data_IF_389264269577
#
_entry.id   IF_389264269577
#
_cell.length_a   1.000
_cell.length_b   1.000
_cell.length_c   1.000
_cell.angle_alpha   90.00
_cell.angle_beta   90.00
_cell.angle_gamma   90.00
#
_symmetry.space_group_name_H-M   'P 1'
#
loop_
_entity.id
_entity.type
_entity.pdbx_description
1 polymer ?
#
# COMPACT_ATOMS: atom_id res chain seq x y z
N UNK A 1 14.79 -62.51 45.25
CA UNK A 1 15.08 -62.49 43.85
C UNK A 1 14.05 -62.07 43.46
N UNK A 2 14.23 -59.86 43.46
CA UNK A 2 13.38 -58.93 43.32
C UNK A 2 12.89 -58.89 41.52
N UNK A 3 11.90 -58.85 41.42
CA UNK A 3 11.13 -58.24 40.18
C UNK A 3 10.94 -56.97 39.99
N UNK A 4 11.92 -55.96 39.33
CA UNK A 4 11.41 -54.97 38.95
C UNK A 4 10.70 -54.95 37.50
N UNK A 5 9.10 -54.62 37.75
CA UNK A 5 8.59 -54.18 36.84
C UNK A 5 8.16 -52.36 36.37
N UNK A 6 8.97 -52.37 35.58
CA UNK A 6 9.10 -50.09 34.74
C UNK A 6 8.33 -50.40 34.07
N UNK A 7 7.35 -49.91 34.03
CA UNK A 7 6.32 -49.40 33.18
C UNK A 7 6.53 -48.01 32.40
N UNK A 8 7.09 -48.13 31.16
CA UNK A 8 7.10 -46.40 30.83
C UNK A 8 6.46 -45.94 30.54
N UNK A 9 6.00 -44.76 30.67
CA UNK A 9 4.65 -43.82 30.42
C UNK A 9 5.18 -42.85 29.37
N UNK A 10 4.80 -42.88 27.77
CA UNK A 10 4.82 -42.17 27.35
C UNK A 10 4.47 -40.42 27.66
N UNK A 11 5.03 -39.19 27.44
CA UNK A 11 4.76 -38.27 27.74
C UNK A 11 2.94 -37.94 26.64
N UNK A 12 2.13 -36.86 26.94
CA UNK A 12 1.31 -37.04 25.87
C UNK A 12 1.72 -36.03 24.65
N UNK A 13 1.55 -35.93 23.62
CA UNK A 13 1.40 -35.44 22.26
C UNK A 13 1.09 -33.85 22.19
N UNK A 14 1.48 -33.30 21.66
CA UNK A 14 1.08 -31.68 21.11
C UNK A 14 -0.03 -31.64 21.07
N UNK A 15 -1.10 -30.87 21.24
CA UNK A 15 -2.18 -31.09 20.85
C UNK A 15 -2.22 -30.36 19.29
N UNK A 16 -3.48 -31.14 18.89
CA UNK A 16 -3.70 -30.75 17.02
C UNK A 16 -4.03 -29.34 16.80
N UNK A 17 -3.38 -28.53 16.27
CA UNK A 17 -3.41 -27.53 15.23
C UNK A 17 -4.84 -27.05 15.68
N UNK A 18 -5.38 -26.19 16.51
CA UNK A 18 -7.00 -25.37 16.63
C UNK A 18 -7.30 -25.15 14.80
N UNK A 19 -8.24 -25.85 14.34
CA UNK A 19 -8.55 -25.51 13.30
C UNK A 19 -9.02 -23.99 12.87
N UNK A 20 -7.58 -23.24 12.19
CA UNK A 20 -8.29 -21.52 11.94
C UNK A 20 -9.90 -21.63 11.45
N UNK A 21 -10.93 -21.10 12.14
CA UNK A 21 -12.35 -20.56 11.26
C UNK A 21 -11.97 -19.69 10.22
N UNK A 22 -12.01 -20.07 8.87
CA UNK A 22 -12.46 -19.91 7.45
C UNK A 22 -13.59 -19.39 7.97
N UNK A 23 -13.76 -18.23 8.10
CA UNK A 23 -14.89 -16.91 7.95
C UNK A 23 -15.20 -17.21 6.41
N UNK A 24 -16.57 -17.46 6.02
CA UNK A 24 -17.01 -17.37 4.55
C UNK A 24 -16.41 -16.21 4.31
N UNK A 25 -16.23 -16.40 2.99
CA UNK A 25 -16.11 -15.07 2.12
C UNK A 25 -18.01 -13.98 2.47
N UNK A 26 -17.95 -12.66 2.87
CA UNK A 26 -18.97 -11.99 2.44
C UNK A 26 -19.90 -12.46 1.22
N UNK A 27 -20.87 -12.76 1.31
CA UNK A 27 -21.76 -12.92 0.46
C UNK A 27 -22.46 -11.29 -0.70
N UNK A 28 -21.09 -11.09 -1.48
CA UNK A 28 -21.36 -10.18 -2.52
C UNK A 28 -22.77 -10.12 -3.03
N UNK A 29 -23.47 -8.65 -3.23
CA UNK A 29 -25.03 -8.88 -3.75
C UNK A 29 -25.52 -9.46 -5.30
N UNK A 30 -24.15 -9.96 -5.92
CA UNK A 30 -24.38 -10.73 -7.24
C UNK A 30 -23.13 -12.00 -7.06
N UNK A 31 -22.80 -12.24 -5.83
CA UNK A 31 -21.79 -13.50 -5.55
C UNK A 31 -20.37 -12.83 -5.95
N UNK A 32 -19.52 -13.67 -7.09
CA UNK A 32 -18.32 -13.40 -7.53
C UNK A 32 -18.80 -12.47 -8.88
N UNK A 33 -19.41 -12.52 -9.63
CA UNK A 33 -19.66 -11.30 -10.31
C UNK A 33 -19.65 -9.69 -9.75
N UNK A 34 -19.82 -9.50 -8.86
CA UNK A 34 -19.89 -8.29 -8.31
C UNK A 34 -18.75 -8.23 -7.45
N UNK A 35 -18.22 -9.41 -7.18
CA UNK A 35 -16.64 -9.17 -6.47
C UNK A 35 -15.57 -8.76 -7.86
N UNK A 36 -15.74 -9.74 -8.69
CA UNK A 36 -15.12 -9.42 -10.00
C UNK A 36 -15.34 -7.85 -10.92
N UNK A 37 -16.31 -7.58 -10.63
CA UNK A 37 -16.68 -6.59 -11.12
C UNK A 37 -16.22 -4.83 -10.34
N UNK A 38 -16.01 -5.10 -9.28
CA UNK A 38 -15.21 -4.25 -8.15
C UNK A 38 -13.99 -4.35 -8.07
N UNK A 39 -13.05 -5.48 -8.29
CA UNK A 39 -11.85 -5.51 -8.25
C UNK A 39 -11.02 -5.56 -9.41
N UNK A 40 -11.90 -5.60 -10.58
CA UNK A 40 -11.22 -5.73 -11.73
C UNK A 40 -10.89 -4.50 -12.44
N UNK A 41 -11.79 -3.35 -12.25
CA UNK A 41 -11.52 -2.61 -13.07
C UNK A 41 -10.27 -1.18 -12.22
N UNK A 42 -8.96 -0.79 -12.61
CA UNK A 42 -8.50 0.09 -11.89
C UNK A 42 -9.27 1.48 -11.75
N UNK A 43 -8.71 1.92 -10.22
CA UNK A 43 -9.23 3.28 -10.01
C UNK A 43 -9.36 4.24 -11.03
N UNK A 44 -10.36 4.86 -11.24
CA UNK A 44 -10.32 5.65 -12.02
C UNK A 44 -11.72 6.87 -11.61
N UNK A 45 -10.67 8.19 -11.24
CA UNK A 45 -11.66 9.00 -10.66
C UNK A 45 -11.26 10.38 -11.33
N UNK A 46 -11.26 10.60 -12.21
CA UNK A 46 -12.02 11.70 -13.02
C UNK A 46 -13.26 12.25 -12.86
N UNK A 47 -13.98 12.73 -11.61
CA UNK A 47 -15.31 12.79 -11.43
C UNK A 47 -15.95 11.91 -10.56
N UNK A 48 -15.41 12.23 -9.09
CA UNK A 48 -16.44 12.57 -7.96
C UNK A 48 -17.17 13.91 -8.14
N UNK A 49 -17.95 13.56 -9.55
CA UNK A 49 -19.33 14.71 -9.25
C UNK A 49 -19.85 14.71 -8.58
N UNK A 50 -19.46 15.49 -7.49
CA UNK A 50 -20.51 15.95 -6.13
C UNK A 50 -21.73 14.85 -5.66
N UNK A 51 -20.98 13.42 -5.26
CA UNK A 51 -22.00 13.15 -4.80
C UNK A 51 -21.99 13.48 -2.91
N UNK A 52 -23.23 14.57 -3.00
CA UNK A 52 -23.31 15.00 -1.52
C UNK A 52 -24.68 13.66 -0.41
N UNK A 53 -22.92 12.77 -0.39
CA UNK A 53 -23.36 11.94 0.61
C UNK A 53 -23.09 12.66 2.11
N UNK A 54 -24.05 13.16 2.85
CA UNK A 54 -24.31 13.90 3.95
C UNK A 54 -22.96 13.49 4.38
N UNK A 55 -22.45 14.33 5.52
CA UNK A 55 -20.80 13.87 6.64
C UNK A 55 -22.10 12.94 7.47
N UNK A 56 -23.01 12.84 7.82
CA UNK A 56 -23.83 11.76 8.51
C UNK A 56 -23.90 10.49 8.04
N UNK A 57 -23.74 10.07 6.49
CA UNK A 57 -24.04 8.66 5.83
C UNK A 57 -22.72 8.25 5.65
N UNK A 58 -21.39 9.19 5.80
CA UNK A 58 -19.89 8.96 5.37
C UNK A 58 -19.45 8.42 7.07
N UNK A 59 -20.03 9.08 8.11
CA UNK A 59 -19.24 8.63 9.58
C UNK A 59 -20.03 7.55 9.97
N UNK A 60 -21.47 7.17 9.47
CA UNK A 60 -21.86 6.13 9.97
C UNK A 60 -21.51 4.51 9.22
N UNK A 61 -21.05 4.85 7.73
CA UNK A 61 -19.89 3.82 7.23
C UNK A 61 -18.88 3.52 7.59
N UNK A 62 -18.06 4.52 8.43
CA UNK A 62 -17.01 4.32 8.93
C UNK A 62 -17.06 3.62 10.16
N UNK A 63 -18.67 3.63 10.92
CA UNK A 63 -18.51 3.27 11.83
C UNK A 63 -18.88 1.48 11.89
N UNK A 64 -18.98 1.51 10.63
CA UNK A 64 -19.98 -0.10 10.35
C UNK A 64 -18.70 -0.68 9.87
N UNK A 65 -17.78 -0.20 9.07
CA UNK A 65 -16.41 -0.84 8.49
C UNK A 65 -15.97 -1.20 9.55
N UNK A 66 -15.72 -2.03 10.50
CA UNK A 66 -14.96 -2.37 12.06
C UNK A 66 -13.91 -3.32 11.34
N UNK A 67 -13.52 -3.85 10.34
CA UNK A 67 -12.25 -4.39 9.34
C UNK A 67 -12.39 -4.46 8.05
N UNK A 68 -11.20 -4.44 7.52
CA UNK A 68 -10.78 -4.57 6.09
C UNK A 68 -10.18 -5.47 5.91
N UNK A 69 -10.41 -6.59 4.68
CA UNK A 69 -9.98 -7.57 4.23
C UNK A 69 -8.73 -6.80 3.33
N UNK A 70 -7.61 -7.37 3.55
CA UNK A 70 -7.04 -7.31 2.04
C UNK A 70 -6.75 -8.78 1.64
N UNK A 71 -6.67 -9.00 0.06
CA UNK A 71 -6.75 -10.10 -0.71
C UNK A 71 -5.33 -9.84 -1.46
N UNK A 72 -4.45 -10.38 -1.53
CA UNK A 72 -2.97 -10.07 -1.93
C UNK A 72 -2.82 -11.44 -3.18
N UNK A 73 -2.63 -11.35 -4.34
CA UNK A 73 -2.04 -12.11 -5.36
C UNK A 73 -0.77 -11.57 -6.09
N UNK A 74 0.09 -12.07 -5.80
CA UNK A 74 1.32 -11.89 -6.52
C UNK A 74 2.03 -12.80 -7.98
N UNK A 75 2.22 -12.42 -9.24
CA UNK A 75 2.19 -13.61 -10.32
C UNK A 75 3.78 -12.98 -10.88
N UNK A 76 4.54 -13.96 -11.26
CA UNK A 76 5.41 -13.87 -12.03
C UNK A 76 5.44 -14.64 -13.68
N UNK A 77 5.00 -13.58 -14.47
CA UNK A 77 4.94 -14.50 -15.88
C UNK A 77 3.59 -14.94 -16.07
N UNK A 78 2.41 -14.71 -15.38
CA UNK A 78 0.97 -15.40 -15.31
C UNK A 78 1.15 -16.37 -14.12
N UNK A 79 2.07 -16.89 -13.73
CA UNK A 79 2.13 -17.98 -12.26
C UNK A 79 1.85 -17.36 -11.41
N UNK A 80 0.92 -17.58 -10.50
CA UNK A 80 1.18 -17.60 -9.09
C UNK A 80 1.88 -18.09 -8.44
N UNK A 81 3.24 -16.51 -7.62
CA UNK A 81 4.04 -16.77 -6.85
C UNK A 81 3.72 -17.38 -5.57
N UNK A 82 2.64 -16.17 -5.11
CA UNK A 82 2.48 -16.09 -3.30
C UNK A 82 1.18 -15.36 -3.33
N UNK A 83 0.20 -15.68 -2.31
CA UNK A 83 -0.62 -15.30 -2.19
C UNK A 83 -1.44 -15.35 -0.75
N UNK A 84 -2.07 -13.80 -0.20
CA UNK A 84 -2.32 -13.80 0.97
C UNK A 84 -3.54 -12.83 1.79
N UNK A 85 -4.28 -13.39 2.30
CA UNK A 85 -5.40 -12.74 3.23
C UNK A 85 -5.03 -12.26 4.30
N UNK A 86 -5.29 -10.91 4.35
CA UNK A 86 -5.11 -10.36 5.89
C UNK A 86 -6.58 -9.69 6.41
N UNK A 87 -6.77 -9.61 7.54
CA UNK A 87 -7.88 -8.81 8.11
C UNK A 87 -6.91 -7.69 8.89
N UNK A 88 -7.56 -6.37 9.18
CA UNK A 88 -7.22 -4.81 9.60
C UNK A 88 -8.03 -4.80 10.56
N UNK A 89 -8.44 -4.77 11.69
CA UNK A 89 -9.22 -3.54 12.27
C UNK A 89 -9.23 -2.21 11.93
N UNK A 90 -10.44 -1.45 11.70
CA UNK A 90 -10.34 -0.39 11.59
C UNK A 90 -10.82 1.04 12.25
N UNK A 91 -11.37 0.13 13.79
CA UNK A 91 -11.91 0.86 14.89
C UNK A 91 -10.79 1.51 15.73
N UNK A 92 -9.90 0.72 16.09
CA UNK A 92 -8.82 1.20 16.86
C UNK A 92 -8.29 2.50 16.70
N UNK A 93 -8.32 3.20 17.60
CA UNK A 93 -7.67 4.25 18.24
C UNK A 93 -5.74 4.64 17.46
N UNK A 94 -5.11 3.77 17.63
CA UNK A 94 -4.30 3.81 16.66
C UNK A 94 -4.32 3.44 15.26
N UNK A 95 -5.02 2.29 14.79
CA UNK A 95 -5.57 2.57 13.53
C UNK A 95 -5.75 4.11 12.98
N UNK A 96 -6.93 4.44 13.39
CA UNK A 96 -7.21 5.91 13.16
C UNK A 96 -6.37 7.15 13.16
N UNK A 97 -5.20 7.08 14.16
CA UNK A 97 -4.03 7.91 14.42
C UNK A 97 -3.09 7.66 13.78
N UNK A 98 -2.49 6.44 13.46
CA UNK A 98 -1.15 6.32 12.71
C UNK A 98 -1.40 6.39 11.32
N UNK A 99 -0.05 6.25 10.80
CA UNK A 99 0.16 6.42 9.50
C UNK A 99 -0.41 5.02 8.81
N UNK A 100 -1.39 4.82 7.52
CA UNK A 100 -1.75 3.62 7.46
C UNK A 100 -0.34 3.05 6.39
N UNK A 101 -0.47 1.60 6.85
CA UNK A 101 0.84 0.60 6.45
C UNK A 101 0.34 -1.05 6.92
N UNK A 102 -0.56 -1.26 5.81
CA UNK A 102 -0.24 -2.62 5.86
C UNK A 102 0.85 -3.66 5.15
N UNK A 103 1.14 -4.46 6.12
CA UNK A 103 2.73 -5.19 5.29
C UNK A 103 2.26 -6.91 5.35
N UNK A 104 2.52 -7.30 4.37
CA UNK A 104 1.80 -8.54 3.85
C UNK A 104 2.69 -9.80 4.40
N UNK A 105 3.90 -9.39 4.52
CA UNK A 105 5.14 -9.80 4.71
C UNK A 105 5.66 -9.27 6.47
N UNK A 106 5.54 -10.57 7.23
CA UNK A 106 6.16 -10.38 8.33
C UNK A 106 7.80 -9.83 8.11
N UNK A 107 8.42 -9.16 9.29
CA UNK A 107 9.97 -8.49 9.30
C UNK A 107 10.98 -9.48 9.01
N UNK A 108 10.83 -11.11 8.88
CA UNK A 108 12.05 -12.17 8.51
C UNK A 108 11.26 -13.02 7.80
N UNK A 109 10.19 -12.42 7.29
CA UNK A 109 9.35 -13.58 6.16
C UNK A 109 9.81 -13.54 4.86
N UNK A 110 10.52 -14.22 4.18
CA UNK A 110 11.24 -14.43 2.95
C UNK A 110 10.45 -15.44 2.23
N UNK A 111 9.80 -14.90 1.22
CA UNK A 111 9.01 -15.50 0.05
C UNK A 111 9.94 -16.02 -1.70
N UNK A 112 10.52 -17.16 -1.34
CA UNK A 112 11.57 -17.89 -2.23
C UNK A 112 10.06 -18.09 -3.79
N UNK A 113 10.86 -17.51 -4.76
CA UNK A 113 9.64 -18.49 -6.16
C UNK A 113 10.92 -18.68 -6.93
N UNK A 114 10.65 -20.20 -7.66
CA UNK A 114 11.63 -20.63 -8.49
C UNK A 114 11.41 -19.95 -9.67
N UNK A 115 11.89 -19.10 -9.46
CA UNK A 115 11.88 -17.94 -11.18
C UNK A 115 13.55 -17.59 -10.84
N UNK A 116 13.79 -18.20 -11.86
CA UNK A 116 15.18 -18.76 -12.14
C UNK A 116 15.69 -17.27 -13.34
N UNK A 117 17.00 -16.48 -12.83
CA UNK A 117 17.19 -15.52 -13.22
C UNK A 117 17.97 -15.58 -14.29
N UNK A 118 17.95 -16.05 -15.49
CA UNK A 118 18.79 -16.55 -16.65
C UNK A 118 19.23 -14.83 -17.03
N UNK A 119 20.73 -14.05 -17.16
CA UNK A 119 21.04 -13.52 -17.54
C UNK A 119 21.98 -12.34 -16.88
N UNK A 120 22.69 -11.16 -17.59
CA UNK A 120 23.41 -10.46 -17.14
C UNK A 120 22.45 -9.72 -16.05
N UNK A 121 23.08 -8.86 -14.76
CA UNK A 121 22.45 -8.11 -13.40
C UNK A 121 21.51 -6.80 -14.28
N UNK A 122 21.81 -6.65 -15.36
CA UNK A 122 21.09 -5.54 -15.33
C UNK A 122 19.79 -6.22 -16.49
N UNK A 123 19.50 -7.32 -17.10
CA UNK A 123 18.08 -8.20 -17.26
C UNK A 123 17.50 -8.65 -16.53
N UNK A 124 17.69 -8.22 -15.22
CA UNK A 124 16.58 -9.04 -14.06
C UNK A 124 15.40 -7.82 -13.76
N UNK A 125 16.33 -6.66 -13.66
CA UNK A 125 14.94 -5.33 -13.51
C UNK A 125 14.04 -5.49 -14.71
N UNK A 126 14.70 -5.46 -15.84
CA UNK A 126 13.08 -5.29 -16.59
C UNK A 126 12.78 -6.77 -16.84
N UNK A 127 13.08 -7.67 -16.63
CA UNK A 127 12.42 -9.24 -16.48
C UNK A 127 11.12 -8.69 -15.43
N UNK A 128 11.43 -8.46 -14.33
CA UNK A 128 10.97 -8.40 -12.94
C UNK A 128 10.07 -7.29 -13.33
N UNK A 129 10.33 -5.87 -14.00
CA UNK A 129 9.43 -4.58 -14.44
C UNK A 129 8.24 -5.63 -15.40
N UNK A 130 8.67 -6.23 -16.51
CA UNK A 130 7.34 -6.77 -17.48
C UNK A 130 6.87 -8.09 -16.73
N UNK A 131 7.13 -8.76 -16.43
CA UNK A 131 6.15 -10.24 -15.45
C UNK A 131 6.24 -10.07 -14.30
N UNK A 132 6.21 -9.40 -13.41
CA UNK A 132 5.72 -9.22 -12.00
C UNK A 132 4.42 -8.62 -11.90
N UNK A 133 3.46 -8.95 -11.10
CA UNK A 133 2.80 -8.51 -11.35
C UNK A 133 1.81 -8.56 -9.82
N UNK A 134 1.03 -7.29 -9.52
CA UNK A 134 0.57 -7.62 -8.42
C UNK A 134 -0.94 -7.61 -8.71
N UNK A 135 -1.70 -7.48 -7.81
CA UNK A 135 -3.31 -7.65 -7.62
C UNK A 135 -3.17 -7.50 -5.79
N UNK A 136 -3.68 -6.37 -5.12
CA UNK A 136 -3.83 -6.25 -3.82
C UNK A 136 -5.72 -5.81 -3.87
N UNK A 137 -6.32 -6.13 -3.57
CA UNK A 137 -7.61 -6.09 -3.72
C UNK A 137 -7.96 -6.02 -1.77
N UNK A 138 -8.18 -4.63 -1.67
CA UNK A 138 -9.15 -4.34 -0.43
C UNK A 138 -10.48 -4.52 -0.59
N UNK A 139 -11.10 -5.24 0.53
CA UNK A 139 -12.75 -5.50 0.60
C UNK A 139 -13.04 -4.79 1.98
N UNK A 140 -14.40 -3.81 1.95
CA UNK A 140 -15.02 -4.27 3.40
C UNK A 140 -16.23 -4.99 3.46
N UNK A 141 -16.05 -6.12 4.50
CA UNK A 141 -17.19 -6.83 3.97
C UNK A 141 -18.41 -5.97 4.79
N UNK A 142 -18.87 -5.03 5.54
CA UNK A 142 -19.65 -4.32 5.92
C UNK A 142 -20.48 -4.04 4.68
N UNK A 143 -20.01 -3.29 3.69
CA UNK A 143 -20.41 -2.64 2.99
C UNK A 143 -20.47 -3.45 1.86
N UNK A 144 -19.68 -4.85 1.56
CA UNK A 144 -19.59 -6.00 0.72
C UNK A 144 -19.49 -4.83 -0.72
N UNK A 145 -18.64 -4.14 -0.31
CA UNK A 145 -17.81 -3.49 -1.75
C UNK A 145 -15.99 -4.05 -2.16
N UNK A 146 -15.44 -3.80 -2.86
CA UNK A 146 -14.12 -3.81 -3.23
C UNK A 146 -13.64 -3.12 -4.03
N UNK A 147 -12.17 -2.98 -4.34
CA UNK A 147 -11.08 -1.93 -4.66
C UNK A 147 -10.00 -2.69 -4.99
N UNK A 148 -9.30 -3.05 -6.12
CA UNK A 148 -8.15 -2.84 -6.22
C UNK A 148 -7.20 -1.87 -6.04
N UNK A 149 -6.21 -1.76 -5.46
CA UNK A 149 -5.19 -0.63 -4.99
C UNK A 149 -4.01 -0.64 -5.66
N UNK A 150 -3.60 -1.63 -6.39
CA UNK A 150 -2.18 -1.93 -7.75
C UNK A 150 -2.64 -1.40 -8.76
N UNK A 151 -1.90 -0.97 -9.13
CA UNK A 151 -1.78 -1.19 -11.19
C UNK A 151 -1.31 -1.98 -11.34
N UNK A 152 -2.20 -2.25 -12.80
CA UNK A 152 -1.39 -3.13 -13.61
C UNK A 152 -0.11 -4.12 -13.68
N UNK A 153 0.74 -3.05 -14.09
CA UNK A 153 2.03 -3.10 -13.80
C UNK A 153 2.76 -2.07 -12.81
N UNK A 154 4.34 -2.65 -13.15
CA UNK A 154 4.73 -1.42 -11.87
C UNK A 154 4.87 0.01 -12.62
N UNK A 155 4.48 1.18 -12.17
CA UNK A 155 4.69 2.24 -12.19
C UNK A 155 6.01 3.11 -12.31
N UNK A 156 6.84 2.45 -11.24
CA UNK A 156 7.60 2.44 -11.23
C UNK A 156 8.79 1.77 -10.86
N UNK A 157 10.37 1.33 -11.11
CA UNK A 157 10.95 0.09 -10.32
C UNK A 157 12.45 0.85 -10.20
N UNK A 158 13.00 0.57 -8.68
CA UNK A 158 13.85 1.62 -8.26
C UNK A 158 15.37 -0.28 -7.89
N UNK A 159 16.38 0.08 -7.93
CA UNK A 159 17.54 -0.22 -7.29
C UNK A 159 17.67 0.37 -5.81
N UNK A 160 17.81 0.07 -4.87
CA UNK A 160 18.21 0.17 -3.75
C UNK A 160 19.69 0.62 -3.33
N UNK A 161 20.11 1.53 -3.19
CA UNK A 161 21.71 1.82 -3.07
C UNK A 161 22.28 1.24 -2.20
N UNK A 162 22.12 0.77 -1.15
CA UNK A 162 22.49 0.03 -0.32
C UNK A 162 22.31 -1.17 0.28
N UNK A 163 21.19 -2.08 -0.61
CA UNK A 163 20.78 -3.40 -0.34
C UNK A 163 20.95 -3.86 -1.54
N UNK A 164 20.95 -3.33 -2.79
CA UNK A 164 21.18 -3.66 -3.73
C UNK A 164 19.80 -4.52 -4.11
N UNK A 165 18.53 -4.59 -3.93
CA UNK A 165 17.53 -4.62 -3.91
C UNK A 165 16.58 -3.99 -4.98
N UNK A 166 15.70 -4.58 -5.52
CA UNK A 166 14.81 -4.37 -6.73
C UNK A 166 13.69 -4.05 -5.88
N UNK A 167 13.57 -2.57 -5.65
CA UNK A 167 12.05 -2.26 -5.32
C UNK A 167 10.80 -1.73 -6.60
N UNK A 168 9.66 -2.79 -6.68
CA UNK A 168 8.71 -2.36 -7.61
C UNK A 168 8.01 -1.62 -6.68
N UNK A 169 7.11 -0.64 -7.57
CA UNK A 169 5.88 0.46 -7.14
C UNK A 169 5.04 0.06 -8.17
N UNK A 170 3.86 -0.33 -7.31
CA UNK A 170 3.06 -0.30 -8.04
C UNK A 170 1.68 0.87 -7.72
N UNK A 171 0.81 0.94 -8.68
CA UNK A 171 0.12 2.59 -7.86
C UNK A 171 -0.85 2.93 -8.90
N UNK A 172 -2.10 3.24 -7.98
CA UNK A 172 -3.06 3.72 -8.27
C UNK A 172 -3.62 5.25 -7.65
N UNK A 173 -4.21 6.11 -8.46
CA UNK A 173 -4.20 7.37 -8.25
C UNK A 173 -6.08 7.60 -8.55
N UNK A 174 -6.04 8.28 -7.07
CA UNK A 174 -7.60 8.63 -6.52
C UNK A 174 -7.76 10.37 -6.24
N UNK A 175 -8.96 10.55 -6.33
CA UNK A 175 -9.34 12.11 -6.22
C UNK A 175 -10.08 11.79 -4.69
N UNK A 176 -9.48 12.45 -3.56
CA UNK A 176 -10.81 12.87 -2.14
C UNK A 176 -11.78 13.91 -2.80
N UNK A 177 -12.21 13.74 -1.33
CA UNK A 177 -13.62 14.43 -1.52
C UNK A 177 -13.43 16.18 -1.78
N UNK A 178 -12.25 16.42 -1.51
CA UNK A 178 -11.85 18.07 -1.83
C UNK A 178 -11.36 18.34 -2.99
N UNK A 179 -11.56 17.36 -3.82
CA UNK A 179 -10.58 17.45 -5.45
C UNK A 179 -8.91 17.11 -5.10
N UNK A 180 -8.23 16.56 -3.77
CA UNK A 180 -6.88 16.59 -3.89
C UNK A 180 -6.56 14.57 -4.28
N UNK A 181 -5.27 14.79 -5.05
CA UNK A 181 -4.64 13.82 -5.36
C UNK A 181 -4.29 12.74 -4.42
N UNK A 182 -4.58 11.78 -4.12
CA UNK A 182 -3.65 10.55 -3.42
C UNK A 182 -3.63 9.46 -3.96
N UNK A 183 -2.44 9.21 -3.40
CA UNK A 183 -1.73 8.07 -4.10
C UNK A 183 -2.55 6.48 -3.26
N UNK A 184 -2.30 5.66 -3.80
CA UNK A 184 -2.48 4.50 -3.48
C UNK A 184 -1.09 3.78 -3.95
N UNK A 185 -0.57 3.50 -2.98
CA UNK A 185 1.16 2.53 -3.14
C UNK A 185 1.05 1.04 -3.07
N UNK A 186 1.19 0.27 -3.18
CA UNK A 186 2.13 -0.71 -3.36
C UNK A 186 3.46 -1.47 -3.75
N UNK A 187 4.44 -1.30 -2.64
CA UNK A 187 5.54 -1.45 -2.88
C UNK A 187 6.42 -3.20 -2.50
N UNK A 188 6.84 -3.50 -3.59
CA UNK A 188 7.42 -5.23 -3.21
C UNK A 188 8.94 -5.09 -3.67
N UNK A 189 9.61 -5.18 -2.61
CA UNK A 189 10.67 -5.16 -2.19
C UNK A 189 11.42 -7.08 -2.79
N UNK A 190 12.15 -7.01 -3.86
CA UNK A 190 12.98 -8.30 -4.10
C UNK A 190 13.97 -8.15 -5.13
N UNK A 191 14.78 -9.77 -4.87
CA UNK A 191 15.70 -10.12 -5.71
C UNK A 191 16.36 -11.24 -5.49
N UNK A 192 16.84 -11.69 -7.07
CA UNK A 192 17.61 -13.12 -6.84
C UNK A 192 19.08 -12.48 -6.87
N UNK A 193 20.28 -13.68 -6.21
CA UNK A 193 21.39 -13.79 -7.20
C UNK A 193 21.26 -14.22 -8.61
N UNK A 194 22.24 -14.01 -8.89
CA UNK A 194 22.46 -14.70 -10.49
C UNK A 194 22.24 -15.83 -10.26
N UNK A 195 21.30 -16.98 -10.77
CA UNK A 195 21.03 -18.18 -11.11
C UNK A 195 20.28 -18.57 -9.98
N UNK A 196 19.65 -17.88 -8.83
CA UNK A 196 19.26 -18.31 -7.90
C UNK A 196 17.56 -17.99 -8.18
N UNK A 197 16.79 -17.72 -7.13
CA UNK A 197 15.09 -17.71 -6.96
C UNK A 197 14.76 -16.51 -6.87
N UNK A 198 13.80 -15.60 -7.45
CA UNK A 198 13.44 -14.43 -6.74
C UNK A 198 12.90 -14.29 -5.25
N UNK A 199 13.90 -14.14 -4.74
CA UNK A 199 13.22 -13.72 -2.73
C UNK A 199 11.89 -12.22 -2.82
N UNK A 200 11.12 -12.66 -2.73
CA UNK A 200 10.37 -11.48 -1.90
C UNK A 200 10.50 -11.22 -0.68
N UNK A 201 10.78 -9.95 0.17
CA UNK A 201 11.41 -9.80 1.59
C UNK A 201 10.52 -8.67 1.87
N UNK A 202 9.73 -7.93 0.91
CA UNK A 202 8.95 -6.95 1.48
C UNK A 202 7.48 -6.41 0.97
N UNK A 203 6.57 -6.38 0.81
CA UNK A 203 5.26 -6.36 0.45
C UNK A 203 4.48 -5.18 1.11
N UNK A 204 4.14 -4.31 1.24
CA UNK A 204 3.60 -3.17 1.58
C UNK A 204 2.64 -2.21 1.06
N UNK A 205 1.18 -1.99 1.53
CA UNK A 205 0.70 -1.15 1.31
C UNK A 205 0.01 -0.14 2.01
N UNK A 206 0.39 1.36 1.36
CA UNK A 206 0.51 2.55 1.86
C UNK A 206 -0.84 3.36 0.94
N UNK A 207 -1.12 4.46 1.93
CA UNK A 207 -1.61 5.65 1.21
C UNK A 207 -0.91 6.92 1.60
N UNK A 208 -0.61 7.37 0.53
CA UNK A 208 0.29 8.74 0.26
C UNK A 208 -0.44 9.77 -0.57
N UNK A 209 -0.05 11.16 0.20
CA UNK A 209 -0.44 12.87 -0.46
C UNK A 209 0.24 12.82 -1.39
N UNK A 210 -0.06 14.50 -2.16
CA UNK A 210 0.69 14.66 -3.13
C UNK A 210 1.67 15.08 -3.00
N UNK A 211 2.38 15.25 -1.66
CA UNK A 211 3.32 15.42 -0.87
C UNK A 211 4.60 14.26 -0.22
N UNK A 212 3.81 13.40 -0.40
CA UNK A 212 4.55 11.68 -0.01
C UNK A 212 4.36 11.50 1.33
N UNK A 213 3.40 12.63 1.97
CA UNK A 213 3.30 12.34 3.45
C UNK A 213 2.22 10.62 3.64
N UNK A 214 2.38 9.94 4.52
CA UNK A 214 1.65 8.79 4.51
C UNK A 214 0.30 9.46 5.46
N UNK A 215 -0.75 8.96 4.92
CA UNK A 215 -1.87 9.32 5.51
C UNK A 215 -2.61 8.49 6.47
N UNK A 216 -3.59 9.31 7.71
CA UNK A 216 -3.46 8.48 8.61
C UNK A 216 -4.31 7.39 8.51
N UNK A 217 -4.09 6.06 9.11
CA UNK A 217 -5.44 5.26 8.89
C UNK A 217 -7.12 5.82 8.66
N UNK A 218 -7.34 6.71 9.33
CA UNK A 218 -8.95 7.65 9.08
C UNK A 218 -8.86 8.28 8.02
N UNK A 219 -8.07 9.15 7.70
CA UNK A 219 -7.89 9.59 6.57
C UNK A 219 -7.97 9.01 5.50
N UNK A 220 -7.15 7.83 5.10
CA UNK A 220 -6.70 6.23 4.19
C UNK A 220 -8.21 5.64 4.56
N UNK A 221 -9.00 5.31 5.11
CA UNK A 221 -10.05 4.88 5.44
C UNK A 221 -10.93 5.66 4.48
N UNK A 222 -11.33 7.20 5.14
CA UNK A 222 -11.85 7.74 3.96
C UNK A 222 -12.32 7.69 2.24
N UNK A 223 -10.66 8.10 2.31
CA UNK A 223 -10.80 7.77 0.45
C UNK A 223 -10.91 6.53 -0.02
N UNK A 224 -10.17 5.59 0.51
CA UNK A 224 -10.61 4.08 0.06
C UNK A 224 -12.36 3.54 0.39
N UNK A 225 -13.01 3.69 1.40
CA UNK A 225 -14.52 3.64 1.05
C UNK A 225 -14.97 4.71 0.09
N UNK A 226 -14.85 5.94 -0.24
CA UNK A 226 -15.12 6.52 -1.38
C UNK A 226 -14.79 5.80 -3.01
N UNK A 227 -13.19 5.46 -2.79
CA UNK A 227 -12.80 4.82 -3.83
C UNK A 227 -13.72 3.37 -4.31
N UNK A 228 -13.79 2.67 -2.91
CA UNK A 228 -15.32 1.72 -3.34
C UNK A 228 -16.46 2.13 -3.59
N UNK A 229 -16.89 3.16 -3.37
CA UNK A 229 -18.27 3.93 -4.09
C UNK A 229 -18.30 4.28 -5.54
N UNK A 230 -16.82 4.53 -5.84
CA UNK A 230 -16.36 5.03 -7.01
C UNK A 230 -17.61 4.26 -8.65
N UNK A 231 -17.34 4.94 -9.42
CA UNK A 231 -17.61 4.45 -10.79
C UNK A 231 -16.66 3.54 -11.26
N UNK A 232 -16.46 2.71 -12.10
CA UNK A 232 -15.60 2.15 -12.65
C UNK A 232 -15.56 1.62 -14.17
N UNK A 233 -14.39 2.00 -14.30
CA UNK A 233 -14.09 2.27 -15.90
C UNK A 233 -12.68 1.20 -15.88
N UNK A 234 -12.83 0.42 -17.04
CA UNK A 234 -11.57 -0.45 -17.51
C UNK A 234 -10.77 0.61 -17.99
N UNK A 235 -9.25 0.61 -17.12
CA UNK A 235 -8.33 1.29 -17.58
C UNK A 235 -7.45 1.13 -18.80
N UNK A 236 -6.38 1.49 -19.42
CA UNK A 236 -5.83 1.15 -20.25
C UNK A 236 -4.93 1.41 -19.48
N UNK A 237 -3.66 0.77 -19.55
CA UNK A 237 -2.31 0.98 -18.96
C UNK A 237 -1.40 1.96 -19.43
N UNK A 238 -1.48 2.85 -20.54
CA UNK A 238 -1.03 3.80 -20.97
C UNK A 238 -1.45 4.94 -20.27
N UNK A 239 -3.00 4.97 -20.14
CA UNK A 239 -3.41 5.98 -19.24
C UNK A 239 -3.45 5.81 -18.15
N UNK A 240 -2.86 4.67 -17.11
CA UNK A 240 -2.34 4.79 -15.64
C UNK A 240 -0.88 5.44 -15.50
N UNK A 241 -0.04 4.52 -16.76
CA UNK A 241 1.00 5.26 -16.74
C UNK A 241 1.01 6.76 -16.73
N UNK A 242 0.53 7.57 -17.80
CA UNK A 242 0.67 8.87 -17.82
C UNK A 242 0.02 9.83 -16.73
N UNK A 243 -0.94 9.35 -15.89
CA UNK A 243 -1.49 9.75 -15.03
C UNK A 243 -0.34 9.98 -13.33
N UNK A 244 -0.01 8.98 -13.25
CA UNK A 244 1.22 8.62 -12.57
C UNK A 244 2.41 9.91 -13.06
N UNK A 245 2.60 9.79 -14.18
CA UNK A 245 3.37 9.92 -14.34
C UNK A 245 3.14 11.99 -14.24
N UNK A 246 2.06 12.67 -14.34
CA UNK A 246 1.11 13.33 -14.16
C UNK A 246 1.45 13.69 -12.47
N UNK A 247 1.08 12.67 -11.75
CA UNK A 247 0.82 13.13 -10.27
C UNK A 247 2.61 13.24 -10.05
N UNK A 248 3.77 12.77 -10.20
CA UNK A 248 5.25 12.65 -10.24
C UNK A 248 5.90 14.15 -10.58
N UNK A 249 5.08 14.64 -11.99
CA UNK A 249 5.32 16.22 -12.18
C UNK A 249 4.52 17.19 -10.81
N UNK A 250 3.36 16.79 -11.14
CA UNK A 250 3.14 17.71 -10.26
C UNK A 250 3.26 17.63 -8.51
N UNK A 251 3.77 16.83 -8.32
CA UNK A 251 4.44 16.42 -6.84
C UNK A 251 5.54 17.01 -6.83
N UNK A 252 6.88 17.04 -7.90
CA UNK A 252 7.83 18.14 -7.94
C UNK A 252 7.54 19.06 -7.85
N UNK A 253 6.96 20.12 -8.86
CA UNK A 253 6.71 21.16 -8.76
C UNK A 253 5.77 21.78 -7.15
N UNK A 254 5.08 20.85 -6.55
CA UNK A 254 4.73 20.82 -5.51
C UNK A 254 5.58 21.48 -4.76
N UNK A 255 6.60 20.23 -4.55
CA UNK A 255 8.03 20.31 -3.53
C UNK A 255 8.47 21.32 -4.08
N UNK A 256 8.94 21.52 -5.30
CA UNK A 256 9.80 22.98 -5.44
C UNK A 256 9.22 24.43 -4.90
N UNK A 257 7.58 24.10 -5.31
CA UNK A 257 7.46 25.73 -4.46
C UNK A 257 7.54 25.67 -3.26
N UNK A 258 7.34 25.16 -2.19
CA UNK A 258 6.90 24.67 -1.00
C UNK A 258 8.89 25.26 -0.77
N UNK A 259 9.83 24.35 -1.39
CA UNK A 259 11.81 24.61 -1.12
C UNK A 259 11.44 26.32 -1.51
N UNK A 260 11.16 26.93 -2.38
CA UNK A 260 11.16 28.15 -2.28
C UNK A 260 10.43 28.98 -1.18
N UNK A 261 9.53 28.37 -1.04
CA UNK A 261 9.03 29.46 0.36
C UNK A 261 9.88 29.46 1.42
N UNK A 262 10.14 28.41 1.95
CA UNK A 262 11.39 27.61 2.61
C UNK A 262 12.26 28.28 2.92
N UNK A 263 12.79 28.35 1.43
CA UNK A 263 14.29 29.15 1.32
C UNK A 263 13.91 31.04 1.76
N UNK A 264 12.62 31.46 1.07
CA UNK A 264 12.24 32.78 1.46
C UNK A 264 12.38 33.03 2.78
N UNK A 265 11.41 31.85 3.62
CA UNK A 265 11.77 32.61 5.07
C UNK A 265 12.50 32.12 5.94
N UNK A 266 13.67 31.87 5.29
CA UNK A 266 15.39 31.57 5.87
C UNK A 266 15.89 33.00 6.01
N UNK A 267 15.53 33.27 4.49
CA UNK A 267 16.37 34.63 3.99
C UNK A 267 15.62 35.63 5.05
N UNK A 268 14.13 35.46 5.32
CA UNK A 268 13.71 36.83 5.94
C UNK A 268 14.41 36.34 7.41
N UNK A 269 14.40 35.69 7.99
CA UNK A 269 14.60 35.08 9.37
C UNK A 269 15.96 35.49 9.43
N UNK A 270 16.92 35.02 8.72
CA UNK A 270 18.55 35.78 8.82
C UNK A 270 18.68 37.13 8.58
N UNK A 271 17.69 37.99 7.88
CA UNK A 271 17.71 39.29 7.69
C UNK A 271 17.33 40.00 8.93
N UNK A 272 16.39 39.50 9.38
CA UNK A 272 15.75 39.86 10.66
C UNK A 272 17.15 39.62 11.69
N UNK A 273 17.47 39.06 12.00
CA UNK A 273 18.22 38.64 12.93
C UNK A 273 19.59 39.17 12.93
N UNK A 274 19.90 39.81 11.78
CA UNK A 274 21.12 40.68 11.35
C UNK A 274 20.73 41.76 11.67
N UNK A 275 19.39 42.14 11.30
CA UNK A 275 19.25 43.81 11.50
C UNK A 275 18.71 44.16 13.09
N UNK A 276 18.48 42.99 13.83
CA UNK A 276 18.83 43.29 15.21
C UNK A 276 20.18 43.46 15.62
N UNK A 277 20.95 42.61 15.59
CA UNK A 277 22.54 42.79 15.91
C UNK A 277 23.15 43.94 15.66
N UNK A 278 22.89 44.41 14.10
CA UNK A 278 23.58 45.69 13.86
C UNK A 278 22.35 47.22 14.89
N UNK A 279 21.33 46.88 15.17
CA UNK A 279 20.78 48.06 15.96
C UNK A 279 21.21 47.64 17.50
N UNK A 280 21.08 46.57 17.71
CA UNK A 280 22.23 46.39 19.51
C UNK A 280 23.37 47.12 19.61
N UNK A 281 24.29 46.43 18.40
CA UNK A 281 25.40 46.89 18.31
C UNK A 281 25.30 48.59 18.35
N UNK A 282 24.94 49.44 17.75
CA UNK A 282 24.12 50.68 17.86
C UNK A 282 23.94 51.12 18.68
N UNK A 283 23.44 50.59 19.45
CA UNK A 283 22.71 50.89 20.98
C UNK A 283 23.72 51.43 22.01
N UNK A 284 24.81 49.90 21.77
CA UNK A 284 25.71 49.67 22.98
C UNK A 284 26.56 50.72 22.66
N UNK A 285 27.26 51.01 21.34
CA UNK A 285 28.43 51.85 20.70
C UNK A 285 27.77 53.44 21.15
#
# INVERSE_FOLDING_TARGET
MMRYGGTFVTPPGPPPPTLVSWTPFPPFPSGHRSFYSDSFPTLHHYGLCHRHNCKKSQQQRLLETTELISAVDIYYAGKLVYSKVLETETLSGWFLSSPLRINLLDLKEVVSAPVMFEGEEGTCMELLEEHLTVSWILIDPAHKRAVNVASSKAVEIRRHWLTEEIQLRYSTVVAAADGELVQCGVEVCGGGKEGGELQLNEVTMQVEDMEGKILTGLESLVILLEAMEGQRRKSDIKVEKERFETLKKTRIQFSERKQRREKNLDVVYIATGVFIFISLWAYFC
#
